data_IF_305089842573
#
_entry.id   IF_305089842573
#
_cell.length_a   1.000
_cell.length_b   1.000
_cell.length_c   1.000
_cell.angle_alpha   90.00
_cell.angle_beta   90.00
_cell.angle_gamma   90.00
#
_symmetry.space_group_name_H-M   'P 1'
#
loop_
_entity.id
_entity.type
_entity.pdbx_description
1 polymer ?
#
# COMPACT_ATOMS: atom_id res chain seq x y z
N UNK A 1 6.99 -5.00 15.79
CA UNK A 1 6.68 -3.40 15.80
C UNK A 1 6.48 -3.02 14.56
N UNK A 2 5.19 -2.96 14.35
CA UNK A 2 4.98 -2.29 12.87
C UNK A 2 5.59 -0.99 12.76
N UNK A 3 6.80 -1.04 11.90
CA UNK A 3 7.31 0.13 10.83
C UNK A 3 6.23 0.97 10.40
N UNK A 4 6.17 2.31 11.20
CA UNK A 4 5.35 3.29 10.70
C UNK A 4 5.31 3.66 9.09
N UNK A 5 4.54 2.78 8.42
CA UNK A 5 4.28 3.08 6.96
C UNK A 5 3.91 4.79 6.90
N UNK A 6 4.87 5.17 5.72
CA UNK A 6 4.65 6.41 5.61
C UNK A 6 3.02 6.80 4.96
N UNK A 7 2.64 5.41 4.22
CA UNK A 7 1.72 5.47 3.62
C UNK A 7 0.20 5.21 4.55
N UNK A 8 -1.03 5.72 4.03
CA UNK A 8 -2.18 5.29 4.64
C UNK A 8 -2.70 4.65 4.12
N UNK A 9 -3.32 3.11 3.90
CA UNK A 9 -3.67 2.43 3.28
C UNK A 9 -4.99 1.93 4.50
N UNK A 10 -6.31 1.82 3.83
CA UNK A 10 -7.31 1.87 4.76
C UNK A 10 -8.06 0.32 3.73
N UNK A 11 -8.88 0.01 4.47
CA UNK A 11 -10.16 -0.75 3.67
C UNK A 11 -11.13 -0.41 3.28
N UNK A 12 -11.55 -0.10 2.42
CA UNK A 12 -12.87 1.03 2.17
C UNK A 12 -14.33 -0.34 2.75
N UNK A 13 -13.88 -1.05 1.85
CA UNK A 13 -15.25 -2.31 2.01
C UNK A 13 -13.76 -3.92 2.05
N UNK A 14 -13.94 -5.10 1.73
CA UNK A 14 -13.67 -6.27 2.03
C UNK A 14 -13.14 -6.19 0.17
N UNK A 15 -13.55 -5.57 -0.92
CA UNK A 15 -12.90 -5.07 -1.89
C UNK A 15 -12.19 -4.24 -2.45
N UNK A 16 -12.13 -3.29 -1.80
CA UNK A 16 -11.87 -1.76 -2.27
C UNK A 16 -10.89 -1.58 -0.89
N UNK A 17 -9.48 -0.93 -1.57
CA UNK A 17 -8.70 -0.61 -0.89
C UNK A 17 -8.38 0.83 -1.25
N UNK A 18 -8.34 2.18 -0.23
CA UNK A 18 -7.38 3.04 -1.17
C UNK A 18 -6.60 2.86 -0.01
N UNK A 19 -5.20 3.61 -0.61
CA UNK A 19 -3.85 3.98 -0.71
C UNK A 19 -3.60 5.71 -0.88
N UNK A 20 -2.72 6.18 0.14
CA UNK A 20 -2.64 7.61 0.33
C UNK A 20 -1.09 7.78 0.40
N UNK A 21 -0.65 8.38 -0.22
CA UNK A 21 0.28 9.25 0.09
C UNK A 21 0.81 10.40 0.15
N UNK A 22 1.98 10.86 0.86
CA UNK A 22 1.58 12.27 1.61
C UNK A 22 2.42 12.96 0.61
N UNK A 23 2.13 13.96 0.65
CA UNK A 23 2.59 14.80 -0.56
C UNK A 23 4.15 15.16 -0.44
N UNK A 24 4.98 15.86 0.86
CA UNK A 24 6.21 15.45 0.82
C UNK A 24 7.08 14.19 0.48
N UNK A 25 6.44 13.16 -0.28
CA UNK A 25 6.87 11.79 -0.33
C UNK A 25 8.26 11.80 -1.37
N UNK A 26 9.17 11.59 -1.54
CA UNK A 26 10.59 11.61 -2.18
C UNK A 26 9.83 10.15 -3.18
N UNK A 27 10.76 10.08 -4.54
CA UNK A 27 10.40 9.49 -5.29
C UNK A 27 10.95 8.01 -5.39
N UNK A 28 11.82 7.92 -4.57
CA UNK A 28 12.44 6.14 -3.58
C UNK A 28 11.38 5.63 -2.76
N UNK A 29 10.85 6.45 -1.78
CA UNK A 29 10.28 6.28 -0.70
C UNK A 29 8.62 5.73 -1.62
N UNK A 30 7.98 6.85 -2.72
CA UNK A 30 7.33 6.44 -3.34
C UNK A 30 7.06 4.60 -3.94
N UNK A 31 8.33 4.55 -4.64
CA UNK A 31 8.54 3.27 -5.58
C UNK A 31 8.52 2.57 -4.62
N UNK A 32 9.33 2.49 -3.38
CA UNK A 32 9.41 1.79 -2.33
C UNK A 32 7.77 1.12 -1.10
N UNK A 33 6.98 1.78 -0.98
CA UNK A 33 6.34 2.21 -0.91
C UNK A 33 5.17 0.97 -1.57
N UNK A 34 5.02 1.39 -3.10
CA UNK A 34 3.76 0.90 -4.18
C UNK A 34 4.90 -0.37 -4.03
N UNK A 35 5.64 -1.03 -4.18
CA UNK A 35 6.62 -2.19 -4.07
C UNK A 35 5.61 -3.22 -2.89
N UNK A 36 6.08 -2.65 -1.83
CA UNK A 36 5.68 -3.41 -0.91
C UNK A 36 3.86 -3.57 -0.03
N UNK A 37 3.19 -2.09 -1.00
CA UNK A 37 1.88 -2.54 -1.29
C UNK A 37 1.01 -3.93 -2.34
N UNK A 38 2.14 -3.99 -3.13
CA UNK A 38 2.16 -4.57 -4.16
C UNK A 38 2.45 -6.09 -4.27
N UNK A 39 3.45 -6.40 -2.96
CA UNK A 39 3.32 -7.60 -1.95
C UNK A 39 2.86 -8.35 -1.19
N UNK A 40 1.49 -6.88 -0.15
CA UNK A 40 0.97 -7.10 0.56
C UNK A 40 -0.32 -7.49 -0.39
N UNK A 41 -0.46 -7.25 -1.95
CA UNK A 41 -1.56 -7.64 -2.22
C UNK A 41 -1.59 -9.25 -3.13
N UNK A 42 -0.02 -9.19 -3.74
CA UNK A 42 -0.15 -10.74 -3.76
C UNK A 42 -0.37 -11.39 -2.53
N UNK A 43 0.62 -11.44 -1.29
CA UNK A 43 0.13 -12.30 -0.04
C UNK A 43 -0.99 -12.49 0.36
N UNK A 44 -1.93 -11.07 0.02
CA UNK A 44 -3.80 -11.41 1.13
C UNK A 44 -4.82 -11.64 0.07
N UNK A 45 -4.34 -11.35 -1.27
CA UNK A 45 -5.11 -11.37 -1.93
C UNK A 45 -4.82 -12.09 -3.26
N UNK A 46 -4.10 -12.84 -3.49
CA UNK A 46 -3.34 -13.79 -4.35
C UNK A 46 -3.11 -12.94 -5.87
N UNK A 47 -3.88 -13.26 -6.92
CA UNK A 47 -4.32 -13.14 -8.17
C UNK A 47 -5.69 -12.52 -8.29
N UNK A 48 -6.51 -12.51 -7.26
CA UNK A 48 -7.58 -11.47 -6.84
C UNK A 48 -7.63 -9.99 -6.57
N UNK A 49 -6.93 -9.20 -7.43
CA UNK A 49 -6.27 -7.72 -7.25
C UNK A 49 -6.54 -7.20 -8.82
N UNK A 50 -7.12 -5.99 -8.94
CA UNK A 50 -6.98 -5.35 -10.42
C UNK A 50 -6.36 -4.07 -10.26
#
# INVERSE_FOLDING_TARGET
MEEGYELDLTYVTERIIAVSFPQDCFEETYLRNLRDVTRMLKSKHADNYL
#
